data_IF_715657929911
#
_entry.id   IF_715657929911
#
_cell.length_a   1.000
_cell.length_b   1.000
_cell.length_c   1.000
_cell.angle_alpha   90.00
_cell.angle_beta   90.00
_cell.angle_gamma   90.00
#
_symmetry.space_group_name_H-M   'P 1'
#
loop_
_entity.id
_entity.type
_entity.pdbx_description
1 polymer ?
#
# COMPACT_ATOMS: atom_id res chain seq x y z
N UNK A 1 0.08 4.87 26.40
CA UNK A 1 -1.45 4.53 25.58
C UNK A 1 -0.59 3.96 24.21
N UNK A 2 -1.80 2.64 23.66
CA UNK A 2 -1.07 1.77 23.11
C UNK A 2 -0.58 2.22 21.23
N UNK A 3 0.50 2.74 20.82
CA UNK A 3 0.92 3.29 19.74
C UNK A 3 -0.23 2.99 18.74
N UNK A 4 -0.93 3.57 17.93
CA UNK A 4 -1.68 3.44 16.54
C UNK A 4 -0.87 1.92 15.41
N UNK A 5 -1.76 1.32 14.99
CA UNK A 5 -1.05 0.09 14.09
C UNK A 5 -0.90 1.15 13.10
N UNK A 6 -0.54 1.61 11.93
CA UNK A 6 -0.06 1.58 10.71
C UNK A 6 0.45 1.04 9.38
N UNK A 7 -0.53 0.65 8.29
CA UNK A 7 0.19 -0.04 7.36
C UNK A 7 0.29 0.52 6.28
N UNK A 8 1.63 0.00 5.50
CA UNK A 8 2.21 0.81 3.98
C UNK A 8 1.69 -0.15 2.75
N UNK A 9 1.37 -0.25 1.98
CA UNK A 9 1.41 -1.36 0.92
C UNK A 9 1.14 -0.56 -0.57
N UNK A 10 1.57 -1.36 -1.49
CA UNK A 10 1.89 -1.06 -2.90
C UNK A 10 1.00 -2.02 -3.63
N UNK A 11 0.45 -1.42 -4.36
CA UNK A 11 -0.19 -2.05 -5.78
C UNK A 11 0.78 -2.19 -6.68
N UNK A 12 0.08 -1.65 -7.93
CA UNK A 12 0.73 -1.15 -9.34
C UNK A 12 1.89 0.00 -9.09
N UNK A 13 2.42 -0.02 -8.52
CA UNK A 13 3.47 1.31 -7.87
C UNK A 13 4.79 1.21 -8.88
N UNK A 14 5.68 2.08 -8.72
CA UNK A 14 6.94 2.39 -8.91
C UNK A 14 7.91 2.65 -7.75
N UNK A 15 7.48 2.46 -6.55
CA UNK A 15 8.36 2.64 -4.98
C UNK A 15 8.06 3.92 -4.63
N UNK A 16 8.43 4.96 -5.24
CA UNK A 16 8.31 6.36 -5.24
C UNK A 16 7.27 6.83 -3.77
N UNK A 17 6.37 6.42 -3.79
CA UNK A 17 5.27 7.14 -2.51
C UNK A 17 5.96 5.89 -1.27
N UNK A 18 6.94 4.71 -1.10
CA UNK A 18 7.21 4.41 -0.32
C UNK A 18 8.94 5.24 0.04
N UNK A 19 9.52 5.20 -1.34
CA UNK A 19 10.43 6.46 -0.87
C UNK A 19 10.41 7.56 -0.27
N UNK A 20 9.05 8.27 -0.45
CA UNK A 20 8.89 9.58 0.06
C UNK A 20 7.96 9.46 1.50
N UNK A 21 8.24 7.98 1.93
CA UNK A 21 8.00 8.27 3.32
C UNK A 21 9.67 7.73 3.86
N UNK A 22 10.43 7.13 3.39
CA UNK A 22 11.95 6.98 3.80
C UNK A 22 12.54 8.32 3.55
N UNK A 23 12.68 9.32 2.68
CA UNK A 23 12.64 10.56 2.40
C UNK A 23 12.60 11.33 3.71
N UNK A 24 11.99 11.22 4.87
CA UNK A 24 11.47 11.85 5.86
C UNK A 24 12.84 11.21 6.91
N UNK A 25 13.93 11.04 6.08
CA UNK A 25 15.67 10.67 6.47
C UNK A 25 15.37 10.44 8.13
N UNK A 26 15.90 11.34 9.04
CA UNK A 26 16.00 10.56 10.35
C UNK A 26 14.97 11.32 10.80
N UNK A 27 13.98 12.15 10.39
CA UNK A 27 12.92 11.93 10.97
C UNK A 27 11.65 10.81 10.58
N UNK A 28 11.89 10.13 10.28
CA UNK A 28 11.67 8.64 10.39
C UNK A 28 11.37 8.02 11.20
N UNK A 29 12.27 8.22 12.53
CA UNK A 29 12.75 7.79 13.79
C UNK A 29 11.30 8.43 14.75
N UNK A 30 10.67 9.51 14.36
CA UNK A 30 9.88 10.14 14.96
C UNK A 30 8.56 8.98 14.43
N UNK A 31 8.44 8.90 13.42
CA UNK A 31 7.44 8.26 13.17
C UNK A 31 7.19 6.75 13.66
N UNK A 32 8.41 5.95 13.65
CA UNK A 32 8.53 4.30 14.27
C UNK A 32 8.45 4.66 15.51
N UNK A 33 8.72 5.73 16.44
CA UNK A 33 8.22 6.38 17.56
C UNK A 33 6.93 6.51 18.27
N UNK A 34 6.09 6.84 16.96
CA UNK A 34 4.57 7.14 16.80
C UNK A 34 3.95 6.37 16.90
N UNK A 35 4.46 5.48 16.43
CA UNK A 35 3.36 4.30 15.27
C UNK A 35 3.60 2.93 15.71
N UNK A 36 2.96 2.26 15.43
CA UNK A 36 3.06 0.23 15.63
C UNK A 36 2.94 -0.02 13.99
N UNK A 37 4.13 -0.60 12.96
CA UNK A 37 4.23 -0.63 11.86
C UNK A 37 3.67 -1.65 11.67
N UNK A 38 2.92 -2.40 11.23
CA UNK A 38 2.17 -3.68 10.93
C UNK A 38 2.16 -3.98 9.87
N UNK A 39 2.61 -3.53 8.75
CA UNK A 39 2.49 -4.07 7.40
C UNK A 39 3.24 -2.62 6.25
N UNK A 40 4.73 -3.15 6.43
CA UNK A 40 5.29 -2.55 5.27
C UNK A 40 6.44 -3.18 4.28
N UNK A 41 5.88 -3.86 3.09
CA UNK A 41 6.93 -4.81 2.21
C UNK A 41 8.38 -4.22 1.76
N UNK A 42 8.45 -3.32 1.49
CA UNK A 42 9.64 -2.68 1.29
C UNK A 42 10.83 -2.86 2.19
N UNK A 43 10.40 -2.31 3.36
CA UNK A 43 10.93 -2.12 4.78
C UNK A 43 11.07 -3.42 5.57
N UNK A 44 10.10 -3.95 5.98
CA UNK A 44 10.09 -5.24 6.97
C UNK A 44 9.43 -6.28 6.13
N UNK A 45 9.60 -7.67 6.93
CA UNK A 45 9.32 -8.94 5.93
C UNK A 45 8.14 -9.28 6.92
N UNK A 46 7.05 -8.59 7.09
CA UNK A 46 5.72 -9.19 7.14
C UNK A 46 5.40 -9.70 5.73
N UNK A 47 3.90 -10.94 5.87
CA UNK A 47 3.40 -11.68 5.06
C UNK A 47 1.83 -11.66 5.34
N UNK A 48 1.21 -11.74 4.07
CA UNK A 48 -0.27 -12.03 4.44
C UNK A 48 -0.90 -12.30 4.97
N UNK A 49 -0.33 -13.52 5.77
CA UNK A 49 -1.01 -14.34 6.81
C UNK A 49 -0.67 -13.82 7.94
N UNK A 50 -0.05 -12.85 8.31
CA UNK A 50 0.29 -11.57 9.67
C UNK A 50 -0.81 -10.82 9.57
N UNK A 51 -1.45 -10.16 8.42
CA UNK A 51 -2.17 -9.27 8.15
C UNK A 51 -3.62 -9.56 8.23
N UNK A 52 -3.80 -10.79 8.13
CA UNK A 52 -5.07 -11.83 7.75
C UNK A 52 -5.39 -12.33 9.33
N UNK A 53 -4.67 -12.71 9.80
CA UNK A 53 -4.74 -12.61 11.46
C UNK A 53 -5.03 -11.63 12.31
N UNK A 54 -5.01 -10.67 11.94
CA UNK A 54 -5.26 -9.14 12.93
C UNK A 54 -6.85 -9.05 12.76
N UNK A 55 -7.27 -8.53 14.11
CA UNK A 55 -8.74 -8.43 13.91
C UNK A 55 -8.98 -6.87 13.13
N UNK A 56 -10.50 -7.45 12.53
CA UNK A 56 -11.16 -6.79 11.91
C UNK A 56 -11.35 -4.83 12.59
N UNK A 57 -10.72 -4.29 11.74
CA UNK A 57 -10.49 -2.62 12.25
C UNK A 57 -9.46 -2.28 13.10
N UNK A 58 -8.21 -3.36 13.27
CA UNK A 58 -7.19 -3.38 14.48
C UNK A 58 -6.18 -2.58 13.98
N UNK A 59 -6.13 -1.74 12.26
CA UNK A 59 -5.07 -1.06 12.09
C UNK A 59 -5.64 0.15 11.87
N UNK A 60 -5.00 1.49 12.43
CA UNK A 60 -5.80 2.62 12.49
C UNK A 60 -5.71 2.88 11.34
N UNK A 61 -4.71 3.34 10.22
CA UNK A 61 -4.87 3.47 8.81
C UNK A 61 -3.68 2.75 8.35
N UNK A 62 -4.43 2.26 6.93
CA UNK A 62 -3.21 1.92 5.97
C UNK A 62 -3.24 3.08 4.72
N UNK A 63 -2.39 3.08 4.61
CA UNK A 63 -1.45 3.77 3.44
C UNK A 63 -1.70 2.81 2.12
N UNK A 64 -2.60 3.01 1.31
CA UNK A 64 -2.31 2.26 -0.15
C UNK A 64 -1.85 3.00 -1.57
N UNK A 65 -0.96 2.63 -1.70
CA UNK A 65 0.11 3.67 -3.07
C UNK A 65 -0.10 2.16 -4.15
N UNK A 66 0.60 2.76 -5.65
CA UNK A 66 -0.32 2.36 -6.52
C UNK A 66 -1.37 2.16 -7.28
N UNK A 67 -1.85 1.44 -8.38
CA UNK A 67 -2.98 1.40 -8.66
C UNK A 67 -3.26 -0.36 -8.83
N UNK A 68 -5.02 -0.05 -8.60
CA UNK A 68 -5.15 -1.66 -9.02
C UNK A 68 -5.51 -2.23 -10.34
N UNK A 69 -4.08 -3.71 -10.73
CA UNK A 69 -3.69 -3.90 -11.81
C UNK A 69 -3.61 -5.37 -11.80
N UNK A 70 -3.94 -5.93 -11.10
CA UNK A 70 -3.89 -7.32 -10.63
C UNK A 70 -4.86 -8.08 -9.36
N UNK A 71 -5.62 -8.70 -9.46
CA UNK A 71 -6.70 -9.73 -8.65
C UNK A 71 -5.88 -10.08 -7.61
N UNK A 72 -4.55 -9.94 -7.52
CA UNK A 72 -3.83 -9.88 -5.85
C UNK A 72 -3.92 -8.83 -5.24
N UNK A 73 -3.51 -7.72 -5.90
CA UNK A 73 -3.43 -6.03 -5.49
C UNK A 73 -5.26 -6.00 -5.49
N UNK A 74 -6.51 -6.01 -6.43
CA UNK A 74 -7.94 -6.45 -5.76
C UNK A 74 -7.80 -6.83 -4.35
N UNK A 75 -7.40 -8.00 -4.14
CA UNK A 75 -7.28 -8.61 -2.77
C UNK A 75 -6.96 -8.27 -1.70
N UNK A 76 -5.54 -7.94 -1.70
CA UNK A 76 -4.64 -6.93 -0.76
C UNK A 76 -5.83 -5.13 -0.10
N UNK A 77 -5.94 -4.80 -1.52
CA UNK A 77 -6.89 -3.82 -1.10
C UNK A 77 -8.20 -4.14 -0.55
N UNK A 78 -8.61 -4.80 -0.66
CA UNK A 78 -10.04 -5.64 0.14
C UNK A 78 -9.61 -5.90 1.39
N UNK A 79 -8.85 -6.82 2.00
CA UNK A 79 -7.72 -6.69 3.25
C UNK A 79 -7.60 -6.21 4.08
N UNK A 80 -6.93 -5.00 3.27
CA UNK A 80 -6.25 -3.59 3.65
C UNK A 80 -7.94 -2.88 4.10
N UNK A 81 -9.12 -2.78 3.12
CA UNK A 81 -9.91 -2.12 3.87
C UNK A 81 -10.86 -2.40 5.55
N UNK A 82 -10.74 -4.09 5.09
CA UNK A 82 -11.25 -4.74 6.04
C UNK A 82 -10.57 -4.45 7.55
N UNK A 83 -9.16 -5.07 7.66
CA UNK A 83 -8.62 -4.87 8.41
C UNK A 83 -8.26 -3.34 9.14
N UNK A 84 -8.58 -2.16 8.25
CA UNK A 84 -8.19 -1.15 8.94
C UNK A 84 -9.68 0.42 9.34
N UNK A 85 -9.20 0.83 10.18
CA UNK A 85 -10.44 2.26 10.31
C UNK A 85 -10.84 3.26 9.40
N UNK A 86 -9.13 3.71 8.69
CA UNK A 86 -9.20 4.51 7.45
C UNK A 86 -8.27 3.89 6.46
N UNK A 87 -8.30 4.37 5.21
CA UNK A 87 -7.20 4.53 3.97
C UNK A 87 -7.40 5.87 3.80
N UNK A 88 -6.02 5.99 3.42
CA UNK A 88 -5.42 7.05 2.60
C UNK A 88 -5.17 6.30 0.91
N UNK A 89 -5.70 7.02 0.17
CA UNK A 89 -5.02 6.62 -1.08
C UNK A 89 -3.72 7.67 -1.46
N UNK A 90 -2.64 6.70 -1.38
CA UNK A 90 -1.09 7.81 -0.99
C UNK A 90 -0.43 7.87 -2.49
N UNK A 91 -0.48 8.87 -3.48
CA UNK A 91 -0.20 8.98 -4.59
C UNK A 91 -0.77 8.74 -5.57
N UNK A 92 -0.85 9.98 -6.54
CA UNK A 92 -1.36 9.39 -8.05
C UNK A 92 -1.93 8.36 -8.64
N UNK A 93 -0.82 7.01 -8.00
CA UNK A 93 -1.37 5.86 -9.08
C UNK A 93 -2.64 5.25 -8.17
N UNK A 94 -2.86 5.27 -7.15
CA UNK A 94 -3.91 5.00 -6.16
C UNK A 94 -5.09 5.64 -6.39
N UNK A 95 -4.63 7.37 -6.20
CA UNK A 95 -6.13 8.18 -6.16
C UNK A 95 -6.95 8.51 -7.89
N UNK A 96 -5.72 8.22 -8.89
CA UNK A 96 -6.19 8.75 -10.52
C UNK A 96 -5.52 7.17 -10.92
N UNK A 97 -5.34 6.70 -10.97
CA UNK A 97 -4.71 5.40 -11.61
C UNK A 97 -3.25 5.82 -12.36
N UNK A 98 -2.70 6.74 -12.50
CA UNK A 98 -1.42 7.27 -12.45
C UNK A 98 -0.67 6.85 -14.42
N UNK A 99 0.36 6.76 -13.95
CA UNK A 99 0.92 6.13 -15.51
C UNK A 99 0.60 4.32 -15.52
N UNK A 100 0.42 3.88 -14.77
CA UNK A 100 -0.27 2.37 -15.06
C UNK A 100 -1.39 2.43 -15.54
N UNK A 101 -2.43 3.48 -15.93
CA UNK A 101 -3.83 3.65 -16.01
C UNK A 101 -3.44 3.82 -17.21
N UNK A 102 -2.22 4.08 -17.98
CA UNK A 102 -1.98 5.16 -19.78
C UNK A 102 -2.71 3.37 -19.77
N UNK A 103 -2.29 2.29 -19.44
CA UNK A 103 -2.38 0.69 -20.17
C UNK A 103 -3.49 0.82 -20.66
N UNK A 104 -5.24 1.14 -19.93
CA UNK A 104 -6.10 1.64 -20.43
C UNK A 104 -6.68 2.00 -22.08
N UNK A 105 -5.74 2.31 -23.09
CA UNK A 105 -5.51 2.60 -24.12
C UNK A 105 -5.39 1.50 -25.06
N UNK A 106 -5.12 0.37 -24.51
CA UNK A 106 -5.05 -0.95 -24.88
C UNK A 106 -5.21 -1.84 -24.32
N UNK A 107 -5.80 -2.61 -25.16
CA UNK A 107 -6.29 -4.19 -24.88
C UNK A 107 -5.26 -5.03 -23.78
N UNK A 108 -5.40 -5.73 -23.17
CA UNK A 108 -4.94 -6.44 -22.30
C UNK A 108 -3.77 -7.32 -23.17
N UNK A 109 -4.06 -8.15 -24.22
CA UNK A 109 -3.16 -8.96 -25.38
C UNK A 109 -2.74 -8.35 -25.92
N UNK A 110 -2.64 -6.96 -26.49
CA UNK A 110 -1.61 -6.13 -27.14
C UNK A 110 -0.78 -5.99 -26.15
N UNK A 111 -0.60 -4.83 -24.73
CA UNK A 111 -0.03 -5.09 -23.73
C UNK A 111 0.85 -6.40 -23.73
N UNK A 112 0.18 -7.54 -23.41
CA UNK A 112 1.29 -8.95 -23.60
C UNK A 112 1.88 -9.07 -24.72
N UNK A 113 1.65 -8.69 -25.69
CA UNK A 113 2.63 -8.92 -27.43
C UNK A 113 3.66 -8.26 -27.47
N UNK A 114 3.56 -6.76 -26.51
CA UNK A 114 4.11 -5.76 -27.00
C UNK A 114 5.56 -5.53 -26.34
N UNK A 115 5.50 -6.70 -24.89
CA UNK A 115 6.60 -6.46 -23.89
C UNK A 115 7.52 -7.82 -24.36
#
# INVERSE_FOLDING_TARGET
MTKPKVAFYWCASCGGCEEAVVDLAEDILKVVEAVDIVLWPVAMDFKKSDVEAMPDGSIAVSFINGAVRTSEQDEWAKLLRRKSGLIVAFGSCSHLGGIPGLANLSSRDELFKTA
#
